data_IF_529064615640
#
_entry.id   IF_529064615640
#
_cell.length_a   1.000
_cell.length_b   1.000
_cell.length_c   1.000
_cell.angle_alpha   90.00
_cell.angle_beta   90.00
_cell.angle_gamma   90.00
#
_symmetry.space_group_name_H-M   'P 1'
#
loop_
_entity.id
_entity.type
_entity.pdbx_description
1 polymer ?
#
# COMPACT_ATOMS: atom_id res chain seq x y z
N UNK A 1 25.59 -32.51 -5.70
CA UNK A 1 26.03 -31.16 -5.02
C UNK A 1 26.19 -30.37 -5.81
N UNK A 2 27.68 -30.63 -6.66
CA UNK A 2 28.23 -29.65 -7.05
C UNK A 2 26.96 -28.60 -8.33
N UNK A 3 25.91 -29.21 -8.85
CA UNK A 3 24.76 -29.03 -9.60
C UNK A 3 23.88 -28.19 -8.21
N UNK A 4 23.67 -28.06 -7.30
CA UNK A 4 22.80 -27.87 -6.82
C UNK A 4 23.29 -26.49 -6.12
N UNK A 5 24.66 -26.31 -6.09
CA UNK A 5 25.41 -25.21 -5.78
C UNK A 5 25.10 -24.19 -7.01
N UNK A 6 25.69 -24.45 -7.92
CA UNK A 6 25.57 -24.07 -9.78
C UNK A 6 24.18 -23.31 -9.73
N UNK A 7 23.20 -24.39 -9.26
CA UNK A 7 21.54 -23.74 -9.70
C UNK A 7 21.39 -22.47 -8.34
N UNK A 8 22.17 -22.61 -6.83
CA UNK A 8 21.37 -21.66 -5.92
C UNK A 8 22.36 -20.49 -6.53
N UNK A 9 23.54 -20.95 -7.08
CA UNK A 9 24.90 -19.68 -7.59
C UNK A 9 24.05 -18.80 -8.82
N UNK A 10 23.40 -19.46 -9.78
CA UNK A 10 22.89 -19.59 -11.24
C UNK A 10 21.16 -18.63 -10.61
N UNK A 11 20.50 -18.70 -9.50
CA UNK A 11 19.23 -17.83 -8.94
C UNK A 11 19.76 -16.64 -8.24
N UNK A 12 21.08 -17.04 -7.49
CA UNK A 12 21.24 -15.64 -7.16
C UNK A 12 21.75 -14.61 -7.74
N UNK A 13 22.79 -14.61 -8.74
CA UNK A 13 22.72 -14.26 -9.91
C UNK A 13 21.56 -13.73 -10.78
N UNK A 14 20.49 -14.32 -10.93
CA UNK A 14 19.19 -14.19 -11.28
C UNK A 14 18.38 -13.15 -11.09
N UNK A 15 18.79 -13.17 -9.59
CA UNK A 15 17.68 -12.53 -7.95
C UNK A 15 18.28 -10.85 -8.73
N UNK A 16 20.13 -10.88 -8.43
CA UNK A 16 20.61 -9.84 -8.11
C UNK A 16 20.34 -8.96 -9.45
N UNK A 17 20.11 -9.44 -10.69
CA UNK A 17 20.31 -8.85 -12.04
C UNK A 17 18.82 -8.02 -12.06
N UNK A 18 17.61 -8.98 -11.61
CA UNK A 18 16.20 -8.39 -11.94
C UNK A 18 16.38 -7.15 -10.63
N UNK A 19 16.97 -7.25 -9.30
CA UNK A 19 16.80 -6.33 -8.75
C UNK A 19 17.34 -4.90 -8.85
N UNK A 20 18.96 -5.45 -9.73
CA UNK A 20 19.56 -4.64 -10.57
C UNK A 20 18.33 -3.39 -11.76
N UNK A 21 17.93 -4.33 -12.66
CA UNK A 21 17.09 -4.02 -13.57
C UNK A 21 15.92 -2.78 -13.26
N UNK A 22 14.96 -3.66 -12.19
CA UNK A 22 14.08 -2.99 -11.55
C UNK A 22 14.52 -1.50 -10.90
N UNK A 23 15.93 -1.61 -10.46
CA UNK A 23 16.44 0.01 -10.04
C UNK A 23 16.50 0.78 -11.50
N UNK A 24 17.30 0.30 -12.00
CA UNK A 24 17.47 1.06 -13.51
C UNK A 24 16.01 1.38 -14.25
N UNK A 25 15.63 0.67 -14.20
CA UNK A 25 13.98 1.09 -14.73
C UNK A 25 12.96 2.86 -13.88
N UNK A 26 13.21 2.47 -12.09
CA UNK A 26 12.81 3.34 -11.05
C UNK A 26 13.52 4.48 -11.79
N UNK A 27 15.36 4.85 -11.17
CA UNK A 27 15.78 5.69 -11.78
C UNK A 27 15.71 6.79 -13.22
N UNK A 28 15.37 5.75 -14.33
CA UNK A 28 14.94 5.75 -15.73
C UNK A 28 13.64 6.75 -15.79
N UNK A 29 12.64 6.25 -14.39
CA UNK A 29 11.19 6.55 -14.66
C UNK A 29 11.14 7.86 -14.39
N UNK A 30 12.03 7.96 -13.13
CA UNK A 30 11.83 9.35 -12.17
C UNK A 30 12.76 10.56 -12.97
N UNK A 31 14.40 10.06 -13.09
CA UNK A 31 14.99 10.86 -14.11
C UNK A 31 14.17 11.50 -15.33
N UNK A 32 13.71 10.87 -16.17
CA UNK A 32 13.23 11.58 -17.16
C UNK A 32 12.08 12.64 -16.94
N UNK A 33 12.36 14.19 -17.50
CA UNK A 33 11.79 15.12 -17.17
C UNK A 33 10.07 15.15 -17.05
N UNK A 34 9.54 14.85 -16.35
CA UNK A 34 7.97 14.96 -16.60
C UNK A 34 7.53 16.05 -17.68
N UNK A 35 6.93 16.24 -18.42
CA UNK A 35 5.82 17.12 -19.60
C UNK A 35 4.53 17.16 -18.65
N UNK A 36 4.64 17.97 -17.63
CA UNK A 36 3.83 17.97 -16.39
C UNK A 36 2.40 17.97 -17.24
N UNK A 37 1.73 19.19 -17.90
CA UNK A 37 1.07 19.69 -18.83
C UNK A 37 0.21 18.32 -19.55
N UNK A 38 1.08 17.41 -19.68
CA UNK A 38 0.60 16.63 -20.75
C UNK A 38 0.40 15.23 -20.13
N UNK A 39 1.07 15.07 -18.16
CA UNK A 39 0.81 13.80 -17.47
C UNK A 39 -0.44 14.70 -16.56
N UNK A 40 -0.45 15.61 -16.44
CA UNK A 40 -2.10 15.42 -15.36
C UNK A 40 -3.16 14.94 -16.02
N UNK A 41 -3.83 14.89 -17.31
CA UNK A 41 -5.16 14.33 -17.61
C UNK A 41 -4.96 13.17 -17.09
N UNK A 42 -3.96 12.21 -17.87
CA UNK A 42 -3.61 10.94 -17.40
C UNK A 42 -3.25 10.41 -15.46
N UNK A 43 -3.28 11.41 -15.11
CA UNK A 43 -2.95 11.16 -13.56
C UNK A 43 -4.04 11.03 -13.42
N UNK A 44 -5.23 11.77 -13.32
CA UNK A 44 -6.52 12.40 -12.55
C UNK A 44 -7.14 10.69 -13.04
N UNK A 45 -7.26 10.55 -14.49
CA UNK A 45 -8.11 8.81 -14.77
C UNK A 45 -7.15 7.98 -14.31
N UNK A 46 -5.84 8.14 -13.90
CA UNK A 46 -5.26 6.80 -12.83
C UNK A 46 -5.63 7.56 -11.57
N UNK A 47 -5.89 7.83 -10.96
CA UNK A 47 -6.01 8.46 -9.37
C UNK A 47 -8.00 7.89 -9.16
N UNK A 48 -8.38 7.92 -10.20
CA UNK A 48 -9.85 7.36 -10.05
C UNK A 48 -9.94 5.93 -10.25
N UNK A 49 -9.38 5.73 -11.24
CA UNK A 49 -8.99 3.70 -11.27
C UNK A 49 -8.10 2.97 -10.10
N UNK A 50 -7.16 3.94 -9.65
CA UNK A 50 -6.09 3.33 -8.61
C UNK A 50 -6.80 3.21 -7.33
N UNK A 51 -7.52 5.10 -6.93
CA UNK A 51 -8.22 5.36 -5.86
C UNK A 51 -9.16 5.20 -5.31
N UNK A 52 -10.41 5.79 -6.53
CA UNK A 52 -11.73 5.54 -6.10
C UNK A 52 -12.14 4.10 -6.48
N UNK A 53 -12.12 3.91 -6.95
CA UNK A 53 -12.50 2.06 -7.53
C UNK A 53 -12.01 1.09 -6.55
N UNK A 54 -11.01 1.62 -5.21
CA UNK A 54 -10.56 0.58 -3.98
C UNK A 54 -10.96 1.18 -2.58
N UNK A 55 -12.28 2.66 -2.96
CA UNK A 55 -12.49 3.36 -1.52
C UNK A 55 -13.33 1.80 -1.04
N UNK A 56 -14.64 1.35 -1.71
CA UNK A 56 -15.71 0.44 -0.94
C UNK A 56 -14.49 -0.74 -0.22
N UNK A 57 -13.99 -0.97 -0.93
CA UNK A 57 -13.24 -2.10 0.12
C UNK A 57 -12.52 -1.65 1.20
N UNK A 58 -11.89 -0.76 0.84
CA UNK A 58 -10.64 -0.24 2.20
C UNK A 58 -11.88 0.84 3.06
N UNK A 59 -12.50 1.17 2.29
CA UNK A 59 -13.89 1.45 3.88
C UNK A 59 -14.98 0.22 4.67
N UNK A 60 -15.12 -0.54 3.50
CA UNK A 60 -15.69 -1.74 4.38
C UNK A 60 -14.68 -2.82 5.48
N UNK A 61 -13.56 -2.69 4.62
CA UNK A 61 -12.68 -3.52 5.49
C UNK A 61 -12.11 -2.60 7.02
N UNK A 62 -11.90 -1.37 6.68
CA UNK A 62 -11.80 -0.57 8.07
C UNK A 62 -12.84 -0.58 9.15
N UNK A 63 -13.97 -0.75 8.50
CA UNK A 63 -15.06 -0.66 9.67
C UNK A 63 -15.06 -2.20 10.63
N UNK A 64 -15.12 -2.90 9.84
CA UNK A 64 -15.14 -4.64 10.49
C UNK A 64 -13.65 -4.42 11.07
N UNK A 65 -12.81 -4.15 10.54
CA UNK A 65 -11.58 -4.26 11.49
C UNK A 65 -11.06 -3.40 12.86
N UNK A 66 -11.74 -2.26 12.92
CA UNK A 66 -12.67 -0.83 13.91
C UNK A 66 -13.09 -1.75 14.83
N UNK A 67 -14.23 -2.48 14.45
CA UNK A 67 -14.95 -3.29 15.12
C UNK A 67 -14.67 -4.80 15.74
N UNK A 68 -13.64 -5.16 15.21
CA UNK A 68 -13.33 -6.28 16.34
C UNK A 68 -12.11 -5.97 16.71
N UNK A 69 -11.33 -4.81 16.38
CA UNK A 69 -10.71 -4.56 17.24
C UNK A 69 -10.79 -3.71 18.79
N UNK A 70 -12.32 -2.99 18.56
CA UNK A 70 -12.58 -2.46 19.54
C UNK A 70 -13.47 -3.70 20.59
N UNK A 71 -13.79 -4.53 20.28
CA UNK A 71 -14.71 -6.06 20.90
C UNK A 71 -13.21 -6.86 21.43
N UNK A 72 -12.02 -7.00 21.25
CA UNK A 72 -11.08 -7.41 21.30
C UNK A 72 -10.38 -6.26 22.62
N UNK A 73 -9.87 -5.43 22.35
CA UNK A 73 -9.67 -4.35 22.94
C UNK A 73 -10.23 -4.07 24.36
N UNK A 74 -11.79 -3.97 24.16
CA UNK A 74 -12.61 -4.30 25.41
C UNK A 74 -12.50 -5.31 26.65
N UNK A 75 -13.06 -6.58 26.17
CA UNK A 75 -12.44 -7.86 26.75
C UNK A 75 -11.42 -7.54 27.14
N UNK A 76 -10.35 -7.43 26.68
CA UNK A 76 -8.91 -7.20 27.39
C UNK A 76 -8.53 -6.21 28.18
N UNK A 77 -9.26 -5.22 28.07
CA UNK A 77 -9.46 -3.83 29.10
C UNK A 77 -10.13 -3.70 30.48
N UNK A 78 -11.10 -4.61 30.57
CA UNK A 78 -12.01 -5.02 31.14
C UNK A 78 -11.43 -6.05 32.55
N UNK A 79 -10.66 -6.74 31.75
CA UNK A 79 -9.71 -7.69 32.67
C UNK A 79 -8.84 -6.67 33.82
N UNK A 80 -8.32 -5.77 33.36
CA UNK A 80 -7.68 -4.55 34.29
C UNK A 80 -8.60 -3.21 34.87
N UNK A 81 -10.22 -3.27 34.60
CA UNK A 81 -10.78 -2.00 35.10
C UNK A 81 -10.48 -0.69 34.47
N UNK A 82 -10.05 -1.02 33.21
CA UNK A 82 -9.55 -0.07 32.47
C UNK A 82 -10.12 0.12 31.52
N UNK A 83 -11.44 0.35 30.93
CA UNK A 83 -12.53 -0.31 29.92
C UNK A 83 -12.46 1.35 29.49
N UNK A 84 -12.66 2.59 29.93
CA UNK A 84 -11.98 4.01 28.99
C UNK A 84 -11.07 3.96 28.44
N UNK A 85 -10.03 2.99 28.77
CA UNK A 85 -9.01 3.81 27.51
C UNK A 85 -9.47 2.69 26.16
N UNK A 86 -10.36 2.35 26.01
CA UNK A 86 -10.56 1.43 24.81
C UNK A 86 -10.07 2.46 23.54
N UNK A 87 -10.19 3.92 23.63
CA UNK A 87 -10.58 4.81 22.21
C UNK A 87 -9.07 5.06 22.09
N UNK A 88 -8.27 5.17 23.38
CA UNK A 88 -6.50 5.21 23.31
C UNK A 88 -5.81 4.29 22.64
N UNK A 89 -6.18 3.19 22.97
CA UNK A 89 -5.62 1.86 22.59
C UNK A 89 -6.23 1.80 20.86
N UNK A 90 -7.11 1.94 20.47
CA UNK A 90 -8.11 1.89 19.35
C UNK A 90 -7.26 3.06 18.54
N UNK A 91 -7.22 4.04 18.93
CA UNK A 91 -6.35 5.17 17.44
C UNK A 91 -4.99 4.84 17.75
N UNK A 92 -4.18 4.12 18.53
CA UNK A 92 -2.62 4.45 18.59
C UNK A 92 -2.41 2.69 17.25
N UNK A 93 -3.14 1.80 18.13
CA UNK A 93 -3.12 1.18 17.40
C UNK A 93 -3.42 0.75 15.94
N UNK A 94 -4.32 1.58 15.56
CA UNK A 94 -5.10 1.98 13.84
C UNK A 94 -3.92 2.85 13.17
N UNK A 95 -3.91 3.82 14.04
CA UNK A 95 -3.10 5.09 13.27
C UNK A 95 -1.25 4.68 13.06
N UNK A 96 -0.51 4.21 14.05
CA UNK A 96 0.66 3.81 13.79
C UNK A 96 0.94 2.74 13.14
N UNK A 97 0.45 1.24 13.04
CA UNK A 97 0.67 0.35 12.35
C UNK A 97 -0.74 -0.46 11.37
N UNK A 98 -1.82 -0.98 11.92
CA UNK A 98 -2.66 -1.14 11.39
C UNK A 98 -3.40 -0.91 10.07
N UNK A 99 -3.11 0.70 10.21
CA UNK A 99 -4.20 1.55 9.33
C UNK A 99 -2.92 1.44 8.05
N UNK A 100 -1.56 1.95 7.92
CA UNK A 100 -0.82 1.92 6.88
C UNK A 100 -0.78 0.52 6.02
N UNK A 101 -0.57 -0.24 6.83
CA UNK A 101 0.00 -1.54 6.52
C UNK A 101 -1.44 -2.36 6.21
N UNK A 102 -2.58 -2.20 6.61
CA UNK A 102 -3.52 -3.10 6.05
C UNK A 102 -3.87 -2.39 4.98
N UNK A 103 -3.93 -0.84 4.74
CA UNK A 103 -4.00 -0.45 3.25
C UNK A 103 -3.58 -1.06 2.44
N UNK A 104 -2.21 -1.09 2.77
CA UNK A 104 -1.09 -1.29 1.43
C UNK A 104 -1.44 -2.84 1.31
N UNK A 105 -1.57 -4.03 2.11
CA UNK A 105 -2.05 -4.83 1.75
C UNK A 105 -3.28 -5.50 0.75
N UNK A 106 -4.68 -4.45 1.01
CA UNK A 106 -5.73 -4.58 0.08
C UNK A 106 -5.18 -3.53 -1.27
N UNK A 107 -4.59 -2.93 -1.09
CA UNK A 107 -4.18 -1.97 -2.14
C UNK A 107 -3.48 -2.82 -3.02
N UNK A 108 -2.37 -3.77 -2.67
CA UNK A 108 -1.39 -4.24 -3.20
C UNK A 108 -2.15 -5.54 -3.84
N UNK A 109 -3.07 -6.62 -3.24
CA UNK A 109 -4.29 -7.33 -3.84
C UNK A 109 -5.03 -6.56 -5.29
N UNK A 110 -5.87 -5.38 -4.71
CA UNK A 110 -6.77 -4.94 -5.41
C UNK A 110 -6.22 -4.44 -6.81
N UNK A 111 -5.47 -3.19 -6.80
CA UNK A 111 -5.11 -1.78 -7.37
C UNK A 111 -3.56 -2.33 -7.82
N UNK A 112 -2.57 -2.93 -7.36
CA UNK A 112 -1.77 -3.33 -7.94
C UNK A 112 -2.11 -4.94 -8.78
N UNK A 113 -2.45 -5.03 -8.66
CA UNK A 113 -2.82 -6.91 -9.20
C UNK A 113 -3.94 -5.73 -10.46
N UNK A 114 -4.71 -5.25 -10.77
CA UNK A 114 -5.13 -4.81 -11.48
C UNK A 114 -4.06 -4.05 -12.49
N UNK A 115 -3.42 -2.54 -12.18
CA UNK A 115 -1.86 -2.15 -12.70
C UNK A 115 -1.72 -3.19 -13.37
N UNK A 116 -1.21 -4.76 -12.70
CA UNK A 116 0.32 -5.34 -13.42
C UNK A 116 -0.51 -5.86 -14.64
N UNK A 117 -1.94 -6.58 -14.54
CA UNK A 117 -2.96 -7.14 -15.88
C UNK A 117 -2.75 -6.43 -16.60
N UNK A 118 -3.18 -4.46 -16.74
CA UNK A 118 -3.34 -3.61 -17.51
C UNK A 118 -2.03 -3.44 -18.63
N UNK A 119 -0.99 -3.50 -17.35
CA UNK A 119 0.11 -3.16 -18.60
C UNK A 119 0.79 -4.58 -18.90
N UNK A 120 0.35 -5.71 -18.85
CA UNK A 120 0.77 -7.11 -19.62
C UNK A 120 -0.13 -7.06 -20.28
N UNK A 121 -1.66 -6.89 -20.43
CA UNK A 121 -2.20 -6.87 -21.37
C UNK A 121 -1.72 -6.00 -22.91
N UNK A 122 -1.39 -4.58 -22.48
CA UNK A 122 -0.69 -3.33 -23.09
C UNK A 122 0.44 -4.02 -23.96
N UNK A 123 1.51 -4.99 -23.31
CA UNK A 123 2.64 -5.86 -23.71
C UNK A 123 2.06 -6.98 -24.38
N UNK A 124 1.04 -7.66 -23.99
CA UNK A 124 0.68 -8.81 -25.27
C UNK A 124 0.27 -8.33 -26.54
N UNK A 125 -0.80 -7.63 -26.51
CA UNK A 125 -1.09 -6.59 -27.64
C UNK A 125 -0.42 -5.97 -28.12
N UNK A 126 1.10 -5.95 -28.15
CA UNK A 126 1.94 -4.63 -28.34
C UNK A 126 1.98 -3.06 -28.55
N UNK A 127 0.62 -2.83 -27.59
CA UNK A 127 0.43 -1.55 -27.65
C UNK A 127 1.87 -0.71 -27.36
N UNK A 128 3.09 -1.44 -26.34
CA UNK A 128 3.86 -0.59 -26.25
C UNK A 128 5.24 -0.45 -27.11
N UNK A 129 4.97 -1.72 -27.84
CA UNK A 129 6.14 -1.29 -29.05
C UNK A 129 5.68 -0.35 -30.64
N UNK A 130 4.26 -0.42 -30.45
CA UNK A 130 4.05 0.62 -30.86
C UNK A 130 4.18 1.97 -30.85
N UNK A 131 3.89 2.16 -29.65
CA UNK A 131 4.69 3.53 -28.75
C UNK A 131 5.89 4.27 -29.13
N UNK A 132 6.89 3.20 -28.86
CA UNK A 132 7.97 3.05 -29.69
C UNK A 132 8.58 2.91 -30.86
N UNK A 133 7.69 2.82 -32.00
CA UNK A 133 7.71 2.78 -33.06
C UNK A 133 7.21 4.44 -33.38
N UNK A 134 5.90 5.23 -32.65
CA UNK A 134 5.62 6.64 -33.14
C UNK A 134 6.74 7.29 -32.50
N UNK A 135 7.87 6.71 -31.81
CA UNK A 135 9.30 7.95 -31.16
C UNK A 135 8.03 8.53 -29.64
N UNK A 136 7.66 7.73 -29.09
CA UNK A 136 6.88 8.53 -28.03
C UNK A 136 7.38 6.51 -26.85
N UNK A 137 8.01 7.44 -25.64
CA UNK A 137 8.38 6.57 -24.85
C UNK A 137 7.67 6.11 -23.76
N UNK A 138 7.51 4.53 -24.04
CA UNK A 138 6.01 4.23 -23.12
C UNK A 138 6.70 4.39 -21.40
N UNK A 139 7.68 4.27 -20.90
CA UNK A 139 8.06 4.61 -20.07
C UNK A 139 7.29 6.02 -18.93
N UNK A 140 7.95 6.95 -19.76
CA UNK A 140 7.32 8.22 -19.12
C UNK A 140 5.34 8.15 -19.24
N UNK A 141 4.96 8.09 -20.59
CA UNK A 141 3.71 8.52 -20.70
C UNK A 141 2.97 7.56 -19.78
N UNK A 142 3.26 5.73 -19.79
CA UNK A 142 2.32 4.72 -18.88
C UNK A 142 2.48 4.82 -17.58
N UNK A 143 4.05 4.75 -17.55
CA UNK A 143 4.21 3.72 -16.44
C UNK A 143 4.59 5.02 -15.14
N UNK A 144 4.43 6.08 -15.52
CA UNK A 144 5.01 7.23 -14.83
C UNK A 144 3.77 7.56 -13.82
N UNK A 145 3.07 7.96 -14.84
CA UNK A 145 1.17 8.85 -14.64
C UNK A 145 1.09 7.59 -13.25
N UNK A 146 0.68 6.26 -13.47
CA UNK A 146 0.41 5.50 -12.60
C UNK A 146 1.08 5.24 -11.07
N UNK A 147 2.95 5.14 -11.65
CA UNK A 147 3.78 5.36 -10.38
C UNK A 147 3.00 6.29 -9.25
N UNK A 148 2.71 8.08 -9.88
CA UNK A 148 2.11 9.08 -8.87
C UNK A 148 1.56 8.86 -8.72
N UNK A 149 0.44 8.37 -9.35
CA UNK A 149 -1.20 8.12 -9.26
C UNK A 149 -1.24 7.55 -7.70
N UNK A 150 -0.59 6.10 -7.43
CA UNK A 150 -0.28 4.97 -6.85
C UNK A 150 0.29 6.16 -5.41
N UNK A 151 1.47 6.73 -5.69
CA UNK A 151 2.24 7.51 -4.81
C UNK A 151 0.97 8.52 -3.81
N UNK A 152 -0.14 9.13 -4.46
CA UNK A 152 -1.21 9.75 -3.96
C UNK A 152 -2.33 9.59 -3.42
N UNK A 153 -2.43 8.52 -3.82
CA UNK A 153 -3.73 6.92 -3.17
C UNK A 153 -3.62 6.45 -2.14
N UNK A 154 -2.39 5.81 -1.90
CA UNK A 154 -2.46 5.09 -0.99
C UNK A 154 -2.52 6.54 0.61
N UNK A 155 -1.69 7.05 0.51
CA UNK A 155 -1.64 8.05 1.79
C UNK A 155 -3.03 8.76 2.36
N UNK A 156 -4.16 9.05 0.72
CA UNK A 156 -5.28 9.45 1.04
C UNK A 156 -6.30 8.52 1.79
N UNK A 157 -5.81 6.92 1.09
CA UNK A 157 -6.75 6.48 1.04
C UNK A 157 -6.70 5.80 2.64
N UNK A 158 -5.18 5.44 3.49
CA UNK A 158 -5.05 5.52 4.71
C UNK A 158 -5.72 6.36 5.75
N UNK A 159 -6.27 7.39 5.38
CA UNK A 159 -6.51 8.64 6.34
C UNK A 159 -7.85 8.28 6.06
N UNK A 160 -8.48 7.63 5.11
CA UNK A 160 -10.18 7.22 4.94
C UNK A 160 -10.39 6.16 6.04
N UNK A 161 -9.23 5.06 5.80
CA UNK A 161 -9.31 4.12 6.38
C UNK A 161 -9.24 4.31 8.19
N UNK A 162 -8.57 5.15 8.66
CA UNK A 162 -7.77 5.31 9.48
C UNK A 162 -9.72 5.77 10.41
N UNK A 163 -10.27 7.13 10.21
CA UNK A 163 -11.52 7.49 9.94
C UNK A 163 -12.47 6.93 9.97
N UNK A 164 -12.60 5.60 9.47
CA UNK A 164 -13.74 4.48 9.21
C UNK A 164 -13.29 3.50 10.29
N UNK A 165 -12.17 3.29 10.85
CA UNK A 165 -11.90 2.34 11.35
C UNK A 165 -12.09 2.56 12.91
N UNK A 166 -12.15 4.22 13.40
CA UNK A 166 -12.29 4.38 14.62
C UNK A 166 -13.55 4.80 14.41
N UNK A 167 -14.13 5.52 13.86
CA UNK A 167 -16.11 5.17 13.80
C UNK A 167 -16.52 4.00 14.42
N UNK A 168 -16.39 2.57 13.00
CA UNK A 168 -16.50 1.66 13.64
C UNK A 168 -16.09 1.22 14.69
N UNK A 169 -14.93 1.72 15.58
CA UNK A 169 -14.63 1.30 16.97
C UNK A 169 -15.32 2.16 17.81
N UNK A 170 -15.87 3.19 17.53
CA UNK A 170 -16.52 3.81 18.36
C UNK A 170 -18.27 3.22 18.94
N UNK A 171 -18.59 2.77 17.66
CA UNK A 171 -19.77 1.77 17.40
C UNK A 171 -20.22 0.76 18.34
N UNK A 172 -18.95 0.11 17.91
CA UNK A 172 -19.05 -0.99 19.22
C UNK A 172 -18.58 -0.91 20.69
N UNK A 173 -17.75 0.28 20.81
CA UNK A 173 -17.57 0.41 22.17
C UNK A 173 -18.51 1.21 22.95
N UNK A 174 -18.74 2.26 22.47
CA UNK A 174 -19.86 3.41 23.08
C UNK A 174 -21.04 2.85 22.94
N UNK A 175 -21.77 2.60 22.04
CA UNK A 175 -23.21 2.24 21.58
C UNK A 175 -23.65 0.69 22.14
N UNK A 176 -22.58 -0.53 21.84
CA UNK A 176 -22.76 -1.61 22.31
C UNK A 176 -22.32 -2.32 23.50
N UNK A 177 -21.70 -1.42 24.05
CA UNK A 177 -20.43 -1.82 25.16
C UNK A 177 -21.13 -1.25 26.17
N UNK A 178 -21.30 -0.03 26.02
CA UNK A 178 -21.87 1.01 26.86
C UNK A 178 -20.68 2.21 27.76
N UNK A 179 -19.27 1.92 26.97
CA UNK A 179 -18.47 2.82 27.73
C UNK A 179 -19.08 4.27 27.49
N UNK A 180 -18.63 5.54 28.22
CA UNK A 180 -18.77 6.74 28.40
C UNK A 180 -18.06 7.56 27.41
N UNK A 181 -18.91 8.05 25.81
CA UNK A 181 -18.82 8.58 24.83
C UNK A 181 -17.43 9.67 25.15
N UNK A 182 -17.71 10.46 26.06
CA UNK A 182 -17.14 11.35 26.78
C UNK A 182 -15.45 11.13 27.45
N UNK A 183 -15.42 10.45 27.71
CA UNK A 183 -14.68 9.11 28.18
C UNK A 183 -13.63 8.92 27.03
N UNK A 184 -14.60 8.04 25.61
CA UNK A 184 -13.55 7.55 24.90
C UNK A 184 -12.85 8.71 23.88
N UNK A 185 -13.44 10.30 23.78
CA UNK A 185 -13.10 11.13 22.80
C UNK A 185 -11.90 11.56 23.52
N UNK A 186 -11.94 11.79 24.86
CA UNK A 186 -10.82 12.67 25.74
C UNK A 186 -9.64 11.77 26.42
N UNK A 187 -9.88 10.45 26.10
CA UNK A 187 -8.60 9.62 26.32
C UNK A 187 -8.09 9.54 24.91
N UNK A 188 -8.55 9.53 23.94
CA UNK A 188 -8.08 9.08 22.50
C UNK A 188 -7.43 10.65 22.49
N UNK A 189 -8.14 12.07 22.71
CA UNK A 189 -7.23 12.87 22.11
C UNK A 189 -6.47 13.70 22.66
N UNK A 190 -5.99 12.65 24.55
CA UNK A 190 -5.07 13.21 24.87
C UNK A 190 -3.70 12.02 24.69
N UNK A 191 -3.84 11.33 23.92
CA UNK A 191 -2.91 10.10 23.43
C UNK A 191 -2.45 10.47 22.59
N UNK A 192 -3.54 10.41 21.32
CA UNK A 192 -2.93 10.93 20.62
C UNK A 192 -2.12 12.11 19.81
N UNK A 193 -0.69 11.81 19.43
CA UNK A 193 0.42 13.26 19.07
C UNK A 193 -0.31 12.96 17.17
N UNK A 194 -0.33 14.45 16.98
CA UNK A 194 -0.35 14.82 15.37
C UNK A 194 1.19 14.78 14.52
N UNK A 195 1.99 14.81 15.52
CA UNK A 195 3.48 15.23 15.21
C UNK A 195 3.96 13.22 15.04
N UNK A 196 3.94 12.70 16.12
CA UNK A 196 4.17 11.74 16.38
C UNK A 196 3.10 10.35 16.11
N UNK A 197 2.44 10.32 15.75
CA UNK A 197 1.35 9.31 15.27
C UNK A 197 1.06 9.42 13.84
N UNK A 198 0.47 10.63 13.75
CA UNK A 198 -0.31 10.84 12.33
C UNK A 198 0.42 11.15 11.05
N UNK A 199 1.80 12.26 11.07
CA UNK A 199 2.73 12.23 10.25
C UNK A 199 3.55 10.56 10.04
N UNK A 200 3.92 9.84 11.45
CA UNK A 200 4.76 9.22 11.13
C UNK A 200 3.95 8.22 9.82
N UNK A 201 2.16 7.53 10.29
CA UNK A 201 1.63 6.84 9.63
C UNK A 201 1.29 7.19 8.32
N UNK A 202 1.97 8.59 7.81
CA UNK A 202 1.33 9.43 6.67
C UNK A 202 2.58 8.73 5.99
N UNK A 203 3.55 8.92 6.74
CA UNK A 203 5.02 9.14 6.45
C UNK A 203 5.18 7.07 5.43
N UNK A 204 4.57 6.15 6.47
CA UNK A 204 4.64 4.85 6.44
C UNK A 204 4.17 4.57 4.87
N UNK A 205 2.72 5.15 4.74
CA UNK A 205 1.83 5.14 3.73
C UNK A 205 2.27 5.42 2.47
N UNK A 206 2.70 6.65 2.68
CA UNK A 206 3.88 7.19 0.87
C UNK A 206 4.98 6.30 0.81
N UNK A 207 5.38 5.76 1.95
CA UNK A 207 6.62 4.82 1.27
C UNK A 207 5.95 3.18 1.00
N UNK A 208 4.77 2.99 1.39
CA UNK A 208 4.32 1.89 0.85
C UNK A 208 3.75 2.41 -0.24
N UNK A 209 2.78 3.01 -0.78
CA UNK A 209 2.11 3.34 -1.98
C UNK A 209 3.46 3.44 -2.76
N UNK A 210 4.37 3.78 -2.98
CA UNK A 210 5.84 4.37 -3.63
C UNK A 210 6.18 2.70 -4.06
N UNK A 211 6.70 2.09 -3.41
CA UNK A 211 6.99 0.40 -2.78
C UNK A 211 6.12 -0.61 -3.76
N UNK A 212 4.95 -0.56 -3.50
CA UNK A 212 3.72 -1.27 -3.56
C UNK A 212 3.23 -0.97 -5.48
N UNK A 213 3.38 0.05 -5.77
CA UNK A 213 3.17 0.78 -7.18
C UNK A 213 4.59 0.38 -7.91
N UNK A 214 5.79 0.57 -7.42
CA UNK A 214 6.91 0.17 -8.39
C UNK A 214 6.62 -1.48 -8.64
N UNK A 215 6.59 -1.96 -7.74
CA UNK A 215 6.45 -3.90 -8.12
C UNK A 215 5.67 -3.89 -8.83
N UNK A 216 4.64 -3.78 -9.30
CA UNK A 216 3.28 -3.78 -9.88
C UNK A 216 3.29 -3.23 -11.13
N UNK A 217 4.01 -2.13 -11.42
CA UNK A 217 3.83 -1.77 -12.28
C UNK A 217 5.29 -2.54 -13.64
N UNK A 218 6.60 -2.83 -12.34
CA UNK A 218 8.18 -3.53 -12.76
C UNK A 218 6.85 -5.01 -13.65
N UNK A 219 6.53 -5.59 -12.69
CA UNK A 219 5.80 -7.19 -13.25
C UNK A 219 5.17 -6.90 -14.24
N UNK A 220 4.03 -6.04 -14.31
CA UNK A 220 3.47 -5.77 -15.37
C UNK A 220 3.95 -5.62 -16.95
N UNK A 221 5.30 -4.64 -16.79
CA UNK A 221 6.22 -4.05 -17.71
C UNK A 221 7.11 -5.68 -18.26
N UNK A 222 7.53 -5.87 -17.70
CA UNK A 222 8.65 -7.12 -17.47
C UNK A 222 7.90 -8.40 -17.53
N UNK A 223 6.28 -8.58 -17.96
CA UNK A 223 5.61 -9.84 -18.26
C UNK A 223 5.83 -10.55 -19.45
N UNK A 224 5.90 -12.22 -19.58
CA UNK A 224 6.14 -12.47 -20.82
C UNK A 224 4.78 -12.49 -21.66
N UNK A 225 4.47 -12.14 -22.87
CA UNK A 225 3.11 -11.64 -23.85
C UNK A 225 2.27 -12.88 -24.34
N UNK A 226 1.97 -13.20 -22.59
CA UNK A 226 1.36 -14.60 -23.12
C UNK A 226 0.14 -14.59 -21.53
N UNK A 227 -0.97 -15.11 -22.33
CA UNK A 227 -2.27 -15.15 -21.26
C UNK A 227 -1.84 -15.54 -19.42
N UNK A 228 -0.92 -16.65 -19.66
CA UNK A 228 -0.51 -17.49 -18.45
C UNK A 228 0.38 -16.20 -18.22
N UNK A 229 1.23 -15.62 -18.64
CA UNK A 229 2.56 -14.82 -17.94
C UNK A 229 2.01 -13.54 -17.66
N UNK A 230 1.08 -13.15 -18.07
CA UNK A 230 0.13 -12.35 -17.03
C UNK A 230 -0.45 -12.62 -16.03
N UNK A 231 -1.13 -13.62 -15.63
CA UNK A 231 -1.45 -14.35 -14.64
C UNK A 231 -0.40 -14.43 -13.52
N UNK A 232 0.55 -15.26 -14.11
CA UNK A 232 1.84 -15.00 -13.26
C UNK A 232 2.52 -14.05 -12.40
N UNK A 233 2.22 -12.88 -13.24
CA UNK A 233 2.90 -11.71 -12.60
C UNK A 233 2.33 -11.04 -12.04
N UNK A 234 1.14 -11.05 -12.14
CA UNK A 234 -0.09 -10.54 -10.85
C UNK A 234 0.08 -11.43 -9.52
N UNK A 235 0.01 -12.73 -9.67
CA UNK A 235 0.45 -13.16 -8.54
C UNK A 235 1.40 -12.75 -7.78
N UNK A 236 2.60 -12.72 -8.49
CA UNK A 236 3.58 -12.49 -8.23
C UNK A 236 3.91 -10.76 -7.41
N UNK A 237 3.58 -10.29 -8.68
CA UNK A 237 3.09 -8.83 -7.83
C UNK A 237 2.56 -9.04 -6.48
N UNK A 238 1.36 -9.66 -6.17
CA UNK A 238 1.11 -9.66 -4.60
C UNK A 238 1.76 -10.10 -3.64
N UNK A 239 2.32 -11.27 -3.90
CA UNK A 239 3.33 -11.90 -3.31
C UNK A 239 4.35 -10.94 -2.90
N UNK A 240 5.15 -10.16 -3.63
CA UNK A 240 6.24 -9.42 -3.70
C UNK A 240 6.06 -7.99 -2.48
N UNK A 241 4.90 -7.72 -3.33
CA UNK A 241 4.33 -6.39 -2.79
C UNK A 241 4.25 -6.29 -1.27
N UNK A 242 3.17 -7.57 -0.87
CA UNK A 242 2.85 -8.01 0.56
C UNK A 242 4.20 -8.51 1.50
N UNK A 243 5.57 -8.93 1.03
CA UNK A 243 6.66 -9.18 1.46
C UNK A 243 7.25 -8.11 1.35
N UNK A 244 7.20 -7.52 1.14
CA UNK A 244 8.13 -5.97 1.13
C UNK A 244 7.23 -5.17 1.72
N UNK A 245 5.92 -4.41 1.71
CA UNK A 245 5.24 -4.08 3.12
C UNK A 245 5.82 -4.70 4.92
N UNK A 246 5.26 -5.98 4.30
CA UNK A 246 5.57 -6.12 6.15
C UNK A 246 7.10 -6.29 6.56
N UNK A 247 7.87 -6.09 5.50
CA UNK A 247 10.04 -6.05 5.66
C UNK A 247 10.00 -4.79 6.25
N UNK A 248 9.36 -3.69 5.49
CA UNK A 248 9.67 -2.33 5.13
C UNK A 248 8.78 -1.97 6.60
N UNK A 249 7.67 -2.26 6.73
CA UNK A 249 6.97 -1.90 8.15
C UNK A 249 7.86 -2.15 9.20
N UNK A 250 8.13 -3.56 9.88
CA UNK A 250 9.46 -4.17 10.88
C UNK A 250 10.80 -2.75 10.80
N UNK A 251 11.16 -2.48 9.30
CA UNK A 251 12.22 -1.07 9.86
C UNK A 251 11.97 -0.25 9.64
N UNK A 252 10.73 0.46 8.96
CA UNK A 252 10.17 1.56 9.88
C UNK A 252 9.73 1.40 11.16
N UNK A 253 8.97 0.80 11.47
CA UNK A 253 8.69 0.98 13.23
C UNK A 253 10.03 0.78 14.19
N UNK A 254 11.11 -0.12 13.86
CA UNK A 254 12.39 0.34 14.54
C UNK A 254 12.63 1.25 14.43
N UNK A 255 13.13 1.96 13.29
CA UNK A 255 13.42 3.73 12.95
C UNK A 255 12.77 4.49 13.74
N UNK A 256 11.37 4.67 13.88
CA UNK A 256 10.39 5.64 14.22
C UNK A 256 10.13 5.21 15.78
N UNK A 257 9.83 4.13 16.12
CA UNK A 257 10.21 4.22 17.54
C UNK A 257 11.06 3.91 18.65
N UNK A 258 12.27 3.04 17.82
CA UNK A 258 13.54 2.75 18.37
C UNK A 258 14.17 4.62 18.24
N UNK A 259 13.75 5.16 18.92
CA UNK A 259 14.53 7.01 19.01
C UNK A 259 14.34 6.51 20.74
N UNK A 260 15.46 6.04 21.15
CA UNK A 260 16.27 6.16 22.33
C UNK A 260 17.79 6.53 22.13
#
# INVERSE_FOLDING_TARGET
>A
MITQITQIGNAGVRFCAHVGRAGIFLINTILQRPKWRQVWPLLSVQLYRIGILSLPIILLSALFIGMVVALQGFNTLQKFGAEQELGQLLALSIVRELGPVVTALLFAGLAGSALTAELGLMRATSQLSSLEMMAVNPLWRIVAPRLWAGFIALPLLTILFNVMAIYGGQLVGVDWLGVDDGSFWSNMQSAVSFHADILNGIFKSVVFGFVVTWIAVYQGFYSQPNARGISEATTKTVVYASLMVLALDFVLTAVMMGGW
#
